data_IF_520142734602
#
_entry.id   IF_520142734602
#
_cell.length_a   1.000
_cell.length_b   1.000
_cell.length_c   1.000
_cell.angle_alpha   90.00
_cell.angle_beta   90.00
_cell.angle_gamma   90.00
#
_symmetry.space_group_name_H-M   'P 1'
#
loop_
_entity.id
_entity.type
_entity.pdbx_description
1 polymer ?
#
# COMPACT_ATOMS: atom_id res chain seq x y z
N UNK A 1 29.26 11.56 29.63
CA UNK A 1 28.82 10.41 29.41
C UNK A 1 27.94 10.59 28.72
N UNK A 2 27.64 10.76 27.30
CA UNK A 2 26.72 10.66 26.74
C UNK A 2 25.75 9.32 26.78
N UNK A 3 24.69 9.24 27.13
CA UNK A 3 24.18 8.02 27.49
C UNK A 3 23.85 7.31 25.88
N UNK A 4 24.69 6.00 25.41
CA UNK A 4 24.35 5.65 24.37
C UNK A 4 22.81 4.98 24.13
N UNK A 5 22.26 5.59 23.27
CA UNK A 5 20.87 5.06 22.78
C UNK A 5 20.61 3.83 22.09
N UNK A 6 20.53 3.02 22.63
CA UNK A 6 19.88 1.64 21.91
C UNK A 6 18.87 1.47 22.17
N UNK A 7 18.26 1.92 20.91
CA UNK A 7 16.45 2.56 20.62
C UNK A 7 16.92 1.33 19.30
N UNK A 8 15.62 1.04 18.86
CA UNK A 8 15.29 -0.11 17.96
C UNK A 8 15.70 0.69 16.66
N UNK A 9 14.98 1.65 16.56
CA UNK A 9 15.24 2.51 15.40
C UNK A 9 16.66 2.82 14.94
N UNK A 10 18.00 3.29 16.20
CA UNK A 10 19.05 3.63 15.86
C UNK A 10 19.58 2.14 15.34
N UNK A 11 19.32 1.14 16.16
CA UNK A 11 19.83 0.34 15.87
C UNK A 11 19.63 -0.86 14.56
N UNK A 12 18.22 -0.80 14.45
CA UNK A 12 17.88 -1.42 13.34
C UNK A 12 16.73 -0.57 12.25
N UNK A 13 16.05 -0.03 12.58
CA UNK A 13 14.99 0.66 11.47
C UNK A 13 16.06 1.93 10.78
N UNK A 14 16.00 2.34 11.10
CA UNK A 14 16.87 3.57 10.47
C UNK A 14 18.25 3.10 9.63
N UNK A 15 19.29 2.02 9.84
CA UNK A 15 20.13 1.50 9.27
C UNK A 15 19.62 0.79 7.72
N UNK A 16 18.51 0.25 8.26
CA UNK A 16 17.88 -0.76 7.05
C UNK A 16 16.78 0.19 6.30
N UNK A 17 16.37 1.23 6.77
CA UNK A 17 15.88 2.34 5.83
C UNK A 17 16.92 2.88 4.69
N UNK A 18 17.98 3.19 5.63
CA UNK A 18 18.95 3.96 4.67
C UNK A 18 19.73 3.28 3.50
N UNK A 19 20.03 1.66 4.01
CA UNK A 19 20.34 0.68 3.16
C UNK A 19 19.37 0.39 1.85
N UNK A 20 17.92 0.63 2.13
CA UNK A 20 17.09 0.37 1.19
C UNK A 20 17.14 1.62 0.27
N UNK A 21 16.93 2.77 0.39
CA UNK A 21 17.49 4.23 0.12
C UNK A 21 18.66 4.47 -0.56
N UNK A 22 19.79 4.04 -0.47
CA UNK A 22 21.11 4.08 -0.51
C UNK A 22 21.21 3.26 -1.94
N UNK A 23 20.83 1.95 -1.88
CA UNK A 23 21.54 0.81 -2.67
C UNK A 23 20.50 0.26 -3.52
N UNK A 24 18.78 0.60 -3.23
CA UNK A 24 17.58 -0.06 -3.66
C UNK A 24 16.92 0.93 -4.33
N UNK A 25 16.95 2.41 -4.13
CA UNK A 25 16.27 3.77 -4.38
C UNK A 25 14.54 3.73 -3.59
N UNK A 26 14.60 2.74 -2.46
CA UNK A 26 13.68 3.02 -2.01
C UNK A 26 13.05 4.50 -1.31
N UNK A 27 11.97 4.75 -1.46
CA UNK A 27 11.61 5.98 -0.40
C UNK A 27 11.14 5.56 1.17
N UNK A 28 11.50 6.05 1.75
CA UNK A 28 11.54 6.05 3.46
C UNK A 28 11.15 7.21 4.21
N UNK A 29 10.26 6.52 5.07
CA UNK A 29 9.16 8.23 6.02
C UNK A 29 9.30 7.45 7.35
N UNK A 30 9.03 8.36 7.99
CA UNK A 30 8.77 8.28 9.60
C UNK A 30 7.74 8.38 9.66
N UNK A 31 7.10 7.33 10.50
CA UNK A 31 5.22 7.22 10.58
C UNK A 31 5.38 8.43 12.01
N UNK A 32 5.77 8.92 12.64
CA UNK A 32 5.99 9.82 13.69
C UNK A 32 5.57 11.14 13.45
N UNK A 33 5.99 11.47 12.12
CA UNK A 33 5.95 12.67 11.71
C UNK A 33 4.15 12.90 10.59
N UNK A 34 3.64 11.67 10.51
CA UNK A 34 2.23 12.10 10.44
C UNK A 34 1.56 12.30 11.95
N UNK A 35 0.64 12.37 12.24
CA UNK A 35 -0.43 12.72 13.40
C UNK A 35 0.08 14.00 14.07
N UNK A 36 0.60 13.87 14.72
CA UNK A 36 1.46 14.71 15.52
C UNK A 36 2.07 16.08 15.48
N UNK A 37 2.68 16.07 13.73
CA UNK A 37 3.09 16.90 13.22
C UNK A 37 2.94 17.37 12.09
N UNK A 38 1.94 16.47 11.39
CA UNK A 38 2.01 16.78 9.97
C UNK A 38 0.05 16.74 9.47
N UNK A 39 -0.64 16.43 10.73
CA UNK A 39 -1.90 15.67 11.22
C UNK A 39 -2.78 14.88 10.02
N UNK A 40 -3.94 14.44 10.46
CA UNK A 40 -4.15 13.23 9.21
C UNK A 40 -5.04 13.83 8.46
N UNK A 41 -5.68 12.85 7.56
CA UNK A 41 -6.19 12.88 5.87
C UNK A 41 -5.30 13.23 4.72
N UNK A 42 -6.09 12.93 3.83
CA UNK A 42 -5.48 12.97 2.28
C UNK A 42 -4.12 13.24 1.78
N UNK A 43 -3.89 14.33 2.76
CA UNK A 43 -2.73 15.15 2.64
C UNK A 43 -1.69 15.15 3.26
N UNK A 44 -1.49 13.56 4.01
CA UNK A 44 -0.69 13.91 5.56
C UNK A 44 0.30 13.41 4.63
N UNK A 45 1.46 12.96 5.26
CA UNK A 45 2.34 12.27 5.12
C UNK A 45 2.26 10.67 4.48
N UNK A 46 1.33 9.81 5.31
CA UNK A 46 1.13 8.95 4.67
C UNK A 46 0.06 8.14 3.84
N UNK A 47 -1.28 10.13 3.88
CA UNK A 47 -2.57 9.88 3.64
C UNK A 47 -3.67 9.27 4.70
N UNK A 48 -3.11 8.98 5.68
CA UNK A 48 -4.16 8.11 6.48
C UNK A 48 -4.92 9.05 7.56
N UNK A 49 -6.50 8.86 7.63
CA UNK A 49 -6.91 9.32 8.30
C UNK A 49 -7.04 9.34 9.84
N UNK A 50 -6.11 7.78 10.12
CA UNK A 50 -5.79 7.77 11.61
C UNK A 50 -4.80 6.63 11.67
N UNK A 51 -3.72 6.39 12.85
CA UNK A 51 -2.71 5.41 13.19
C UNK A 51 -3.44 4.21 12.77
N UNK A 52 -4.88 3.74 13.14
CA UNK A 52 -5.70 2.48 12.75
C UNK A 52 -5.89 1.79 11.32
N UNK A 53 -5.41 2.74 10.42
CA UNK A 53 -5.00 2.80 9.24
C UNK A 53 -4.12 1.70 8.79
N UNK A 54 -4.12 0.42 8.68
CA UNK A 54 -2.96 -0.08 8.18
C UNK A 54 -2.85 -0.41 6.54
N UNK A 55 -3.62 -0.27 5.56
CA UNK A 55 -3.81 -0.20 4.56
C UNK A 55 -3.46 1.35 4.07
N UNK A 56 -1.83 1.62 3.12
CA UNK A 56 -2.24 3.05 2.51
C UNK A 56 -2.95 2.98 1.53
N UNK A 57 -4.59 3.70 1.76
CA UNK A 57 -4.96 3.70 0.65
C UNK A 57 -5.10 4.20 -0.71
N UNK A 58 -4.36 5.73 -0.25
CA UNK A 58 -4.01 6.82 -1.39
C UNK A 58 -2.51 5.91 -2.22
N UNK A 59 -1.75 5.27 -1.72
CA UNK A 59 -0.42 4.64 -2.40
C UNK A 59 -0.89 3.26 -3.57
N UNK A 60 -2.12 2.65 -2.76
CA UNK A 60 -2.49 1.22 -2.93
C UNK A 60 -3.39 2.03 -4.48
N UNK A 61 -4.48 2.89 -4.24
CA UNK A 61 -5.02 3.56 -4.94
C UNK A 61 -4.21 4.50 -6.56
N UNK A 62 -3.56 4.66 -6.29
CA UNK A 62 -2.11 5.26 -7.29
C UNK A 62 -1.91 4.01 -7.85
N UNK A 63 -1.04 3.26 -7.19
CA UNK A 63 -0.40 1.67 -8.01
C UNK A 63 -1.91 1.10 -8.55
N UNK A 64 -2.30 0.83 -8.33
CA UNK A 64 -3.63 0.33 -9.19
C UNK A 64 -4.42 1.13 -10.30
N UNK A 65 -4.12 2.66 -10.42
CA UNK A 65 -4.26 3.47 -11.82
C UNK A 65 -2.70 3.45 -12.42
N UNK A 66 -1.61 3.28 -11.94
CA UNK A 66 -0.15 3.12 -12.66
C UNK A 66 -0.31 1.66 -13.52
N UNK A 67 -0.84 0.69 -12.61
CA UNK A 67 -0.64 -0.37 -13.22
C UNK A 67 -1.31 -0.67 -13.99
N UNK A 68 -2.65 -0.26 -14.12
CA UNK A 68 -4.13 -0.25 -15.24
C UNK A 68 -4.14 0.17 -15.24
N UNK A 69 -3.79 1.28 -16.41
CA UNK A 69 -4.13 2.54 -16.85
C UNK A 69 -5.66 1.95 -18.00
N UNK A 70 -6.26 2.98 -18.00
CA UNK A 70 -7.75 3.41 -19.06
C UNK A 70 -8.22 2.77 -18.04
N UNK A 71 -9.30 2.42 -17.53
CA UNK A 71 -10.40 1.61 -16.65
C UNK A 71 -11.05 2.87 -15.93
N UNK A 72 -12.56 2.86 -15.82
CA UNK A 72 -13.47 3.49 -15.27
C UNK A 72 -12.90 3.81 -13.45
N UNK A 73 -13.02 4.89 -13.17
CA UNK A 73 -12.77 5.24 -11.68
C UNK A 73 -13.72 3.97 -10.52
N UNK A 74 -14.76 3.92 -11.24
CA UNK A 74 -15.35 2.89 -10.34
C UNK A 74 -14.85 1.72 -10.32
N UNK A 75 -14.07 1.25 -11.05
CA UNK A 75 -13.23 -0.14 -10.88
C UNK A 75 -12.12 -0.62 -10.21
N UNK A 76 -11.31 1.21 -10.02
CA UNK A 76 -10.32 1.18 -9.14
C UNK A 76 -10.84 1.07 -7.98
N UNK A 77 -11.54 2.02 -7.57
CA UNK A 77 -12.74 1.94 -6.00
C UNK A 77 -13.19 0.36 -5.58
N UNK A 78 -13.73 -0.14 -6.53
CA UNK A 78 -13.86 -1.87 -6.33
C UNK A 78 -12.95 -2.70 -5.91
N UNK A 79 -11.74 -2.42 -6.61
CA UNK A 79 -10.63 -3.13 -6.76
C UNK A 79 -10.22 -2.77 -4.77
N UNK A 80 -10.05 -1.15 -4.57
CA UNK A 80 -9.69 -0.88 -3.17
C UNK A 80 -10.40 -1.64 -1.93
N UNK A 81 -11.80 -1.15 -2.47
CA UNK A 81 -12.82 -1.85 -1.75
C UNK A 81 -12.12 -3.45 -0.71
N UNK A 82 -12.21 -4.26 -1.99
CA UNK A 82 -11.60 -5.35 -1.73
C UNK A 82 -10.40 -5.84 -1.44
N UNK A 83 -8.97 -4.46 -1.64
CA UNK A 83 -8.38 -4.61 -0.35
C UNK A 83 -8.40 -4.64 0.81
N UNK A 84 -9.01 -3.41 1.23
CA UNK A 84 -9.16 -3.06 2.49
C UNK A 84 -10.39 -3.83 3.02
N UNK A 85 -11.07 -4.07 2.66
CA UNK A 85 -12.18 -4.82 3.46
C UNK A 85 -11.53 -6.30 4.34
N UNK A 86 -12.24 -6.14 5.67
CA UNK A 86 -12.24 -7.42 6.47
C UNK A 86 -13.57 -8.10 6.81
N UNK A 87 -13.08 -9.40 6.72
CA UNK A 87 -14.48 -10.74 6.97
C UNK A 87 -13.64 -10.50 8.37
N UNK A 88 -14.36 -10.19 9.06
CA UNK A 88 -14.64 -10.62 11.07
C UNK A 88 -15.10 -12.22 11.59
N UNK A 89 -15.79 -12.88 10.09
CA UNK A 89 -16.37 -14.05 10.41
C UNK A 89 -15.65 -15.31 10.04
N UNK A 90 -14.04 -14.73 9.22
CA UNK A 90 -13.16 -15.50 8.74
C UNK A 90 -11.89 -15.90 10.24
N UNK A 91 -11.24 -16.79 10.40
CA UNK A 91 -10.05 -16.55 10.91
C UNK A 91 -8.83 -16.01 9.92
N UNK A 92 -7.95 -15.43 11.03
CA UNK A 92 -6.61 -14.44 10.70
C UNK A 92 -5.81 -15.19 9.49
N UNK A 93 -5.53 -16.23 9.57
CA UNK A 93 -5.64 -17.50 8.71
C UNK A 93 -6.17 -17.18 7.36
N UNK A 94 -7.01 -17.32 7.29
CA UNK A 94 -8.22 -17.18 6.03
C UNK A 94 -8.50 -16.03 5.76
N UNK A 95 -8.45 -14.91 6.12
CA UNK A 95 -8.35 -13.50 5.70
C UNK A 95 -6.84 -13.78 4.94
N UNK A 96 -5.58 -13.67 5.54
CA UNK A 96 -4.01 -13.40 5.10
C UNK A 96 -4.04 -14.14 3.86
N UNK A 97 -4.80 -15.13 3.71
CA UNK A 97 -4.20 -16.39 2.33
C UNK A 97 -4.98 -15.27 1.30
N UNK A 98 -6.61 -14.84 1.63
CA UNK A 98 -7.31 -14.02 0.92
C UNK A 98 -6.39 -12.97 0.36
N UNK A 99 -5.51 -11.84 1.20
CA UNK A 99 -5.34 -11.30 0.40
C UNK A 99 -4.14 -11.26 0.08
N UNK A 100 -3.07 -12.62 0.36
CA UNK A 100 -2.26 -12.89 -0.23
C UNK A 100 -2.87 -12.78 -1.91
N UNK A 101 -3.54 -13.76 -2.09
CA UNK A 101 -4.27 -14.05 -3.43
C UNK A 101 -4.43 -12.67 -4.31
N UNK A 102 -5.22 -11.63 -3.47
CA UNK A 102 -5.32 -10.55 -4.38
C UNK A 102 -3.83 -9.63 -4.49
N UNK A 103 -3.40 -9.89 -3.58
CA UNK A 103 -1.49 -9.60 -4.29
C UNK A 103 -0.89 -10.38 -4.90
N UNK A 104 -0.99 -11.45 -5.04
CA UNK A 104 -0.06 -12.52 -6.20
C UNK A 104 -1.10 -12.66 -7.43
N UNK A 105 -2.63 -12.80 -7.34
CA UNK A 105 -2.90 -13.10 -8.99
C UNK A 105 -3.75 -11.60 -9.40
N UNK A 106 -3.94 -10.49 -8.30
CA UNK A 106 -4.55 -9.28 -8.83
C UNK A 106 -5.94 -9.47 -8.39
N UNK A 107 -6.47 -8.26 -8.30
CA UNK A 107 -8.00 -7.98 -7.91
C UNK A 107 -9.32 -8.38 -8.63
N UNK A 108 -9.73 -9.22 -8.73
CA UNK A 108 -11.04 -9.19 -9.47
C UNK A 108 -12.23 -7.71 -9.66
N UNK A 109 -12.24 -7.05 -10.68
CA UNK A 109 -13.24 -6.35 -10.71
C UNK A 109 -14.05 -6.30 -12.23
N UNK A 110 -15.61 -6.14 -11.51
CA UNK A 110 -16.73 -6.14 -13.34
C UNK A 110 -16.67 -4.80 -13.46
N UNK A 111 -16.61 -4.50 -14.91
CA UNK A 111 -17.22 -2.72 -15.18
C UNK A 111 -17.30 -3.19 -16.05
N UNK A 112 -18.73 -1.93 -16.72
CA UNK A 112 -18.80 -2.13 -18.19
C UNK A 112 -17.69 -0.84 -19.15
N UNK A 113 -17.25 -1.32 -20.10
CA UNK A 113 -16.45 -0.55 -21.25
C UNK A 113 -16.90 0.34 -21.80
N UNK A 114 -16.53 1.58 -22.61
CA UNK A 114 -17.42 2.50 -23.06
C UNK A 114 -18.10 2.21 -24.29
N UNK A 115 -18.41 0.46 -24.62
CA UNK A 115 -19.55 0.56 -25.51
C UNK A 115 -20.71 0.11 -24.35
N UNK A 116 -20.19 -0.12 -23.36
CA UNK A 116 -21.18 -1.01 -22.14
C UNK A 116 -21.17 -2.37 -21.89
N UNK A 117 -20.06 -3.17 -22.62
CA UNK A 117 -20.21 -4.66 -22.61
C UNK A 117 -19.89 -4.31 -20.94
N UNK A 118 -20.34 -5.65 -20.52
CA UNK A 118 -19.67 -5.92 -19.55
C UNK A 118 -18.28 -6.98 -18.94
N UNK A 119 -17.29 -6.34 -18.79
CA UNK A 119 -15.53 -7.01 -18.49
C UNK A 119 -15.21 -7.37 -17.17
N UNK A 120 -14.65 -8.37 -17.42
CA UNK A 120 -14.73 -9.56 -16.11
C UNK A 120 -12.75 -9.29 -16.46
N UNK A 121 -12.12 -8.86 -15.07
CA UNK A 121 -10.79 -7.83 -14.66
C UNK A 121 -10.29 -8.49 -13.60
N UNK A 122 -8.92 -8.63 -13.98
CA UNK A 122 -7.74 -8.56 -12.41
C UNK A 122 -7.33 -7.61 -12.59
N UNK A 123 -6.94 -6.62 -11.79
CA UNK A 123 -6.81 -5.14 -11.66
C UNK A 123 -5.04 -5.94 -10.67
N UNK A 124 -3.88 -5.46 -11.31
CA UNK A 124 -2.71 -5.51 -10.45
C UNK A 124 -2.32 -4.95 -9.69
N UNK A 125 -1.44 -5.31 -8.25
CA UNK A 125 -1.27 -4.38 -6.89
C UNK A 125 0.27 -4.23 -7.55
N UNK A 126 0.60 -5.14 -7.52
CA UNK A 126 2.42 -5.90 -7.84
C UNK A 126 2.64 -6.17 -9.77
N UNK A 127 3.41 -5.36 -10.04
CA UNK A 127 4.58 -5.54 -11.57
C UNK A 127 5.79 -6.73 -11.13
N UNK A 128 4.81 -7.81 -11.17
CA UNK A 128 6.12 -9.14 -10.93
C UNK A 128 7.01 -9.13 -11.99
N UNK A 129 6.60 -8.25 -13.27
CA UNK A 129 7.21 -8.95 -14.54
C UNK A 129 8.79 -7.84 -14.62
N UNK A 130 8.08 -6.75 -14.47
CA UNK A 130 8.86 -5.82 -14.60
C UNK A 130 9.02 -5.13 -13.21
N UNK A 131 9.60 -5.19 -11.97
CA UNK A 131 9.97 -4.70 -10.52
C UNK A 131 10.13 -3.04 -10.65
N UNK A 132 10.45 -2.69 -11.58
CA UNK A 132 10.74 -1.13 -11.45
C UNK A 132 9.70 -0.38 -11.96
N UNK A 133 8.36 -0.85 -12.21
CA UNK A 133 6.97 -0.02 -12.03
C UNK A 133 5.85 -0.06 -11.27
N UNK A 134 6.95 -0.71 -9.61
CA UNK A 134 6.16 -0.48 -8.76
C UNK A 134 7.23 0.54 -7.89
N UNK A 135 6.04 1.00 -7.01
CA UNK A 135 6.61 2.08 -5.63
C UNK A 135 7.16 1.28 -4.49
N UNK A 136 8.68 1.71 -3.83
CA UNK A 136 8.77 0.76 -2.81
C UNK A 136 8.82 2.40 -1.75
N UNK A 137 8.41 1.96 -0.61
CA UNK A 137 8.47 2.49 0.65
C UNK A 137 8.91 1.73 1.73
N UNK A 138 10.18 2.52 2.75
CA UNK A 138 10.06 1.65 4.00
C UNK A 138 9.38 2.68 4.68
N UNK A 139 8.71 2.00 5.59
CA UNK A 139 7.94 3.35 7.40
C UNK A 139 8.50 2.87 8.26
N UNK A 140 9.14 3.58 8.88
CA UNK A 140 9.71 3.89 10.65
C UNK A 140 8.68 4.22 11.18
N UNK A 141 8.47 3.41 12.47
CA UNK A 141 8.05 3.97 13.89
C UNK A 141 9.07 4.59 14.34
#
# INVERSE_FOLDING_TARGET
MAKKDYSEDLLIQAPTAELLEQQLGWESVFAQDEGAKGGWGPDSLLGRASDAEVVLTRDVLAALKRLNPGLPDAAYQDALALVVQDDITKSLIAQNEEKYKLLRDGVPVKYRDAAGRLVDKRLRLIDFDEPKNNRYLAVRE
#
